data_IF_697828671092
#
_entry.id   IF_697828671092
#
_cell.length_a   1.000
_cell.length_b   1.000
_cell.length_c   1.000
_cell.angle_alpha   90.00
_cell.angle_beta   90.00
_cell.angle_gamma   90.00
#
_symmetry.space_group_name_H-M   'P 1'
#
loop_
_entity.id
_entity.type
_entity.pdbx_description
1 polymer ?
#
# COMPACT_ATOMS: atom_id res chain seq x y z
N UNK A 1 -17.40 3.36 -12.75
CA UNK A 1 -16.44 4.35 -13.51
C UNK A 1 -16.84 5.37 -12.36
N UNK A 2 -16.21 6.35 -11.74
CA UNK A 2 -16.36 7.20 -10.76
C UNK A 2 -16.86 8.66 -11.91
N UNK A 3 -18.27 9.22 -11.17
CA UNK A 3 -19.10 10.50 -12.46
C UNK A 3 -19.24 11.89 -11.39
N UNK A 4 -19.30 12.75 -12.04
CA UNK A 4 -19.65 13.81 -11.56
C UNK A 4 -21.06 14.17 -12.36
N UNK A 5 -21.37 15.64 -11.94
CA UNK A 5 -22.76 15.95 -12.71
C UNK A 5 -22.31 16.72 -13.85
N UNK A 6 -21.20 16.91 -14.72
CA UNK A 6 -20.94 16.74 -16.09
C UNK A 6 -20.94 15.48 -16.84
N UNK A 7 -21.68 15.26 -17.49
CA UNK A 7 -21.74 13.94 -18.48
C UNK A 7 -20.49 13.34 -19.29
N UNK A 8 -20.35 12.27 -19.35
CA UNK A 8 -19.34 11.48 -19.75
C UNK A 8 -20.41 10.69 -20.96
N UNK A 9 -19.67 10.23 -21.93
CA UNK A 9 -20.18 9.56 -23.30
C UNK A 9 -20.52 7.80 -22.56
N UNK A 10 -21.83 7.38 -22.83
CA UNK A 10 -22.47 6.09 -22.13
C UNK A 10 -22.43 6.46 -20.85
N UNK A 11 -22.39 7.57 -19.99
CA UNK A 11 -22.80 7.24 -18.44
C UNK A 11 -23.21 8.52 -18.21
N UNK A 12 -24.78 8.87 -18.26
CA UNK A 12 -25.23 10.02 -18.26
C UNK A 12 -25.75 10.70 -16.86
N UNK A 13 -25.70 9.98 -16.14
CA UNK A 13 -26.11 9.66 -14.13
C UNK A 13 -24.57 10.27 -13.48
N UNK A 14 -24.88 10.96 -12.32
CA UNK A 14 -23.93 11.10 -11.75
C UNK A 14 -24.06 9.96 -10.84
N UNK A 15 -22.86 9.36 -10.16
CA UNK A 15 -22.90 8.69 -9.08
C UNK A 15 -22.58 9.32 -7.33
N UNK A 16 -22.36 10.93 -7.55
CA UNK A 16 -22.32 11.34 -6.49
C UNK A 16 -20.90 11.68 -6.15
N UNK A 17 -19.54 11.46 -7.02
CA UNK A 17 -18.10 11.28 -6.72
C UNK A 17 -17.73 12.57 -6.67
N UNK A 18 -18.28 13.79 -7.31
CA UNK A 18 -17.80 15.19 -7.09
C UNK A 18 -17.86 15.36 -5.79
N UNK A 19 -16.13 15.92 -6.10
CA UNK A 19 -15.02 16.51 -4.22
C UNK A 19 -14.53 17.38 -5.21
N UNK A 20 -14.23 18.35 -3.96
CA UNK A 20 -13.40 19.35 -4.12
C UNK A 20 -12.00 19.48 -2.77
N UNK A 21 -11.40 19.95 -2.68
CA UNK A 21 -10.28 20.05 -1.83
C UNK A 21 -10.61 21.15 -1.62
N UNK A 22 -11.25 21.89 -0.33
CA UNK A 22 -11.51 23.42 -0.17
C UNK A 22 -12.32 24.28 -1.40
N UNK A 23 -11.69 25.23 -2.37
CA UNK A 23 -11.93 26.10 -3.26
C UNK A 23 -11.59 25.90 -4.57
N UNK A 24 -10.70 24.34 -4.67
CA UNK A 24 -10.28 23.64 -5.89
C UNK A 24 -11.34 23.14 -7.13
N UNK A 25 -11.12 22.62 -7.98
CA UNK A 25 -11.81 22.57 -8.86
C UNK A 25 -12.50 21.30 -8.42
N UNK A 26 -13.83 21.01 -8.77
CA UNK A 26 -14.06 19.82 -8.53
C UNK A 26 -14.20 18.61 -9.44
N UNK A 27 -13.61 17.80 -9.03
CA UNK A 27 -13.36 16.34 -9.86
C UNK A 27 -13.90 14.95 -9.43
N UNK A 28 -13.86 14.08 -9.98
CA UNK A 28 -14.39 12.47 -9.47
C UNK A 28 -13.19 11.90 -8.71
N UNK A 29 -13.93 11.66 -7.69
CA UNK A 29 -12.94 10.91 -6.64
C UNK A 29 -13.28 10.05 -5.81
N UNK A 30 -12.65 9.21 -5.29
CA UNK A 30 -13.34 8.01 -4.12
C UNK A 30 -13.60 8.21 -3.09
N UNK A 31 -14.07 8.25 -1.82
CA UNK A 31 -14.35 9.06 -0.41
C UNK A 31 -13.97 7.07 0.54
N UNK A 32 -14.62 6.58 0.15
CA UNK A 32 -13.87 5.23 0.73
C UNK A 32 -14.25 4.14 -0.02
N UNK A 33 -12.74 4.03 0.07
CA UNK A 33 -12.55 2.20 -0.92
C UNK A 33 -12.37 1.17 0.09
N UNK A 34 -13.56 -0.20 0.21
CA UNK A 34 -13.23 -0.78 1.14
C UNK A 34 -13.30 -2.46 0.15
N UNK A 35 -11.64 -2.76 0.86
CA UNK A 35 -11.52 -3.83 -0.17
C UNK A 35 -11.55 -5.33 0.64
N UNK A 36 -12.33 -6.37 0.22
CA UNK A 36 -12.63 -7.21 0.63
C UNK A 36 -12.67 -8.40 -0.01
N UNK A 37 -11.94 -9.57 0.35
CA UNK A 37 -11.85 -10.83 0.30
C UNK A 37 -13.16 -11.82 0.60
N UNK A 38 -13.37 -12.81 -0.18
CA UNK A 38 -14.65 -13.85 -0.07
C UNK A 38 -13.72 -14.99 0.64
N UNK A 39 -12.56 -15.48 0.43
CA UNK A 39 -11.32 -16.11 0.86
C UNK A 39 -10.90 -15.44 2.03
N UNK A 40 -10.68 -15.49 3.47
CA UNK A 40 -9.76 -14.94 4.46
C UNK A 40 -9.12 -15.78 5.08
N UNK A 41 -8.18 -15.91 5.23
CA UNK A 41 -7.41 -16.24 6.11
C UNK A 41 -6.57 -15.29 7.58
N UNK A 42 -6.30 -15.75 8.47
CA UNK A 42 -5.60 -15.49 9.59
C UNK A 42 -4.26 -15.09 9.35
N UNK A 43 -3.64 -14.17 10.27
CA UNK A 43 -2.23 -13.27 10.21
C UNK A 43 -1.51 -14.45 9.78
N UNK A 44 -1.43 -15.33 10.77
CA UNK A 44 -0.69 -16.52 10.95
C UNK A 44 -0.85 -17.66 9.68
N UNK A 45 -1.82 -18.08 9.15
CA UNK A 45 -1.93 -19.00 8.03
C UNK A 45 -1.53 -18.36 6.73
N UNK A 46 -1.84 -16.99 6.73
CA UNK A 46 -1.13 -15.76 5.70
C UNK A 46 0.76 -16.53 5.78
N UNK A 47 0.93 -16.08 7.13
CA UNK A 47 2.62 -16.16 7.53
C UNK A 47 3.29 -17.59 7.27
N UNK A 48 2.14 -18.22 7.52
CA UNK A 48 2.65 -20.07 7.13
C UNK A 48 2.66 -20.21 5.46
N UNK A 49 1.88 -20.06 4.60
CA UNK A 49 1.92 -19.77 3.18
C UNK A 49 3.08 -19.08 2.82
N UNK A 50 3.63 -17.81 3.22
CA UNK A 50 4.39 -16.92 2.69
C UNK A 50 5.82 -17.93 2.79
N UNK A 51 5.96 -18.60 4.49
CA UNK A 51 6.95 -19.40 3.98
C UNK A 51 6.91 -20.87 3.57
N UNK A 52 6.18 -21.02 3.03
CA UNK A 52 5.63 -22.93 2.55
C UNK A 52 5.96 -22.27 0.91
N UNK A 53 5.55 -20.77 0.60
CA UNK A 53 5.77 -20.24 -0.80
C UNK A 53 7.35 -20.33 -1.06
N UNK A 54 7.86 -19.52 0.00
CA UNK A 54 9.78 -19.40 0.24
C UNK A 54 10.41 -21.05 0.11
N UNK A 55 9.60 -22.12 0.68
CA UNK A 55 9.79 -23.22 0.82
C UNK A 55 10.50 -23.66 -0.74
N UNK A 56 9.24 -23.75 -1.52
CA UNK A 56 8.85 -24.09 -2.87
C UNK A 56 9.53 -23.20 -3.94
N UNK A 57 9.91 -22.38 -3.37
CA UNK A 57 11.18 -21.77 -4.33
C UNK A 57 12.56 -21.62 -3.89
N UNK A 58 12.91 -22.11 -3.11
CA UNK A 58 14.33 -22.28 -2.74
C UNK A 58 14.73 -21.29 -2.02
N UNK A 59 14.19 -20.54 -1.47
CA UNK A 59 14.39 -18.57 -0.52
C UNK A 59 14.66 -19.30 0.85
N UNK A 60 15.38 -18.33 1.42
CA UNK A 60 15.78 -18.55 2.51
C UNK A 60 15.18 -17.72 3.54
N UNK A 61 14.25 -16.73 2.97
CA UNK A 61 13.52 -15.67 3.72
C UNK A 61 12.44 -14.86 2.44
N UNK A 62 11.43 -15.35 3.34
CA UNK A 62 9.84 -13.66 2.58
C UNK A 62 10.60 -12.51 2.97
N UNK A 63 9.52 -11.62 2.46
CA UNK A 63 9.43 -10.15 3.35
C UNK A 63 7.91 -9.79 3.51
N UNK A 64 8.21 -9.64 5.12
CA UNK A 64 6.82 -8.69 5.32
C UNK A 64 6.70 -7.11 5.38
N UNK A 65 5.86 -6.82 4.52
CA UNK A 65 5.45 -5.06 4.87
C UNK A 65 4.33 -4.77 6.15
N UNK A 66 4.90 -4.43 7.17
CA UNK A 66 3.75 -3.83 8.53
C UNK A 66 3.32 -2.42 8.32
N UNK A 67 3.98 -1.83 7.65
CA UNK A 67 4.19 -0.23 7.76
C UNK A 67 4.54 0.12 6.38
N UNK A 68 3.92 0.70 5.58
CA UNK A 68 3.78 1.43 4.45
C UNK A 68 4.21 2.91 4.06
N UNK A 69 4.71 4.00 4.20
CA UNK A 69 5.01 5.28 4.33
C UNK A 69 3.88 5.86 2.66
N UNK A 70 2.54 6.64 3.04
CA UNK A 70 1.67 6.85 2.22
C UNK A 70 2.21 8.06 1.48
N UNK A 71 3.11 8.40 1.48
CA UNK A 71 3.82 9.43 0.46
C UNK A 71 3.68 9.19 -0.99
N UNK A 72 2.45 9.16 -1.47
CA UNK A 72 2.38 8.89 -3.26
C UNK A 72 2.92 10.08 -3.83
N UNK A 73 3.98 9.80 -4.70
CA UNK A 73 4.69 10.65 -5.34
C UNK A 73 3.69 10.91 -6.17
N UNK A 74 3.79 12.40 -6.86
CA UNK A 74 2.91 13.13 -7.67
C UNK A 74 3.56 12.72 -8.83
N UNK A 75 3.06 11.71 -9.62
CA UNK A 75 3.86 11.03 -10.82
C UNK A 75 3.54 9.42 -11.35
N UNK A 76 2.71 8.96 -10.51
CA UNK A 76 2.59 7.79 -10.40
C UNK A 76 3.58 6.33 -10.88
N UNK A 77 3.36 5.50 -9.92
CA UNK A 77 4.25 4.46 -10.25
C UNK A 77 5.05 4.06 -8.54
N UNK A 78 4.94 4.81 -8.19
CA UNK A 78 6.14 4.36 -6.70
C UNK A 78 5.29 4.71 -5.52
N UNK A 79 4.80 3.43 -4.81
CA UNK A 79 5.12 3.46 -3.16
C UNK A 79 6.14 3.39 -2.43
N UNK A 80 5.56 4.55 -1.67
CA UNK A 80 6.88 4.76 -1.05
C UNK A 80 7.79 4.07 0.04
N UNK A 81 9.11 4.01 0.34
CA UNK A 81 10.00 3.60 1.31
C UNK A 81 8.83 2.97 2.31
N UNK A 82 8.83 1.34 2.80
CA UNK A 82 8.54 0.83 3.64
C UNK A 82 8.98 1.85 5.03
N UNK A 83 8.17 1.94 6.02
CA UNK A 83 8.52 2.38 7.31
C UNK A 83 8.93 1.40 8.28
N UNK A 84 8.34 -0.30 7.95
CA UNK A 84 8.71 -1.24 8.55
C UNK A 84 8.85 -2.38 7.85
N UNK A 85 9.64 -2.86 7.41
CA UNK A 85 10.11 -4.21 6.54
C UNK A 85 10.82 -5.63 7.66
N UNK A 86 10.36 -6.42 7.45
CA UNK A 86 10.58 -7.47 7.94
C UNK A 86 11.03 -8.77 7.05
N UNK A 87 12.44 -9.45 7.26
CA UNK A 87 12.97 -10.85 6.46
C UNK A 87 12.40 -12.06 7.37
N UNK A 88 11.29 -12.80 6.99
CA UNK A 88 10.32 -14.05 7.51
C UNK A 88 11.73 -15.03 7.42
N UNK A 89 12.10 -15.56 7.89
CA UNK A 89 13.53 -16.84 7.74
C UNK A 89 12.16 -18.42 7.82
N UNK A 90 12.60 -18.62 6.76
CA UNK A 90 11.90 -20.06 6.41
C UNK A 90 12.42 -21.23 7.71
N UNK A 91 13.35 -21.13 8.07
CA UNK A 91 13.98 -22.39 9.17
C UNK A 91 13.23 -22.03 10.27
N UNK A 92 13.07 -21.06 10.94
CA UNK A 92 12.11 -20.57 12.08
C UNK A 92 11.49 -19.81 12.16
N UNK A 93 11.04 -19.10 10.96
CA UNK A 93 9.90 -18.12 10.94
C UNK A 93 10.51 -17.07 11.48
N UNK A 94 11.66 -16.49 12.50
CA UNK A 94 12.06 -15.31 12.90
C UNK A 94 11.90 -14.25 11.93
N UNK A 95 11.55 -13.22 12.55
CA UNK A 95 11.55 -12.10 12.11
C UNK A 95 12.54 -10.92 12.18
N UNK A 96 13.45 -10.69 11.17
CA UNK A 96 14.60 -9.77 11.20
C UNK A 96 14.17 -8.21 10.85
N UNK A 97 13.87 -7.14 11.41
CA UNK A 97 13.62 -6.13 10.77
C UNK A 97 14.89 -5.70 9.64
N UNK A 98 14.35 -5.10 8.54
CA UNK A 98 15.04 -4.40 7.28
C UNK A 98 15.10 -3.02 7.58
N UNK A 99 16.31 -2.39 7.66
CA UNK A 99 15.92 -1.03 7.13
C UNK A 99 16.14 -0.29 5.49
N UNK A 100 15.46 0.15 5.00
CA UNK A 100 16.28 0.53 3.78
C UNK A 100 15.85 0.05 2.48
N UNK A 101 14.54 -0.82 2.20
CA UNK A 101 14.24 -0.89 0.96
C UNK A 101 13.09 -0.30 0.70
N UNK A 102 12.56 -0.06 -0.99
CA UNK A 102 11.68 0.53 -1.36
C UNK A 102 10.86 -0.28 -2.30
N UNK A 103 9.88 -0.38 -2.15
CA UNK A 103 9.12 -1.12 -3.28
C UNK A 103 8.94 -0.28 -4.34
N UNK A 104 9.53 -0.71 -5.81
CA UNK A 104 9.15 -0.42 -6.76
C UNK A 104 8.51 -0.67 -8.25
N UNK A 105 7.46 -0.35 -8.94
CA UNK A 105 6.66 -0.55 -9.78
C UNK A 105 5.58 -1.53 -9.15
N UNK A 106 4.98 -1.17 -8.20
CA UNK A 106 3.85 -1.79 -7.93
C UNK A 106 2.64 -0.94 -8.32
N UNK A 107 1.86 -1.58 -9.47
CA UNK A 107 1.04 -1.36 -10.41
C UNK A 107 -0.32 -1.73 -10.05
N UNK A 108 -1.05 -1.66 -10.73
CA UNK A 108 -2.84 -2.69 -11.27
C UNK A 108 -2.12 -3.73 -11.93
N UNK A 109 -1.43 -3.93 -12.11
CA UNK A 109 -0.99 -5.01 -13.10
C UNK A 109 -0.19 -6.55 -11.81
N UNK A 110 0.31 -6.12 -10.95
CA UNK A 110 0.60 -6.47 -9.83
C UNK A 110 -0.54 -6.77 -8.96
N UNK A 111 -1.40 -6.79 -8.73
CA UNK A 111 -2.65 -6.82 -8.29
C UNK A 111 -3.33 -8.13 -8.47
N UNK A 112 -2.50 -9.10 -9.50
CA UNK A 112 -2.96 -10.47 -10.00
C UNK A 112 -2.04 -11.44 -9.46
N UNK A 113 -0.93 -11.00 -9.19
CA UNK A 113 -0.18 -11.47 -8.14
C UNK A 113 -0.34 -12.01 -6.70
N UNK A 114 -1.59 -11.16 -6.31
CA UNK A 114 -2.41 -11.54 -5.19
C UNK A 114 -2.90 -12.66 -4.85
N UNK A 115 -2.03 -13.78 -4.35
CA UNK A 115 -2.14 -15.10 -4.02
C UNK A 115 -3.45 -15.34 -2.35
N UNK A 116 -3.67 -14.61 -1.64
CA UNK A 116 -4.32 -14.71 -0.28
C UNK A 116 -4.30 -13.17 0.46
N UNK A 117 -5.62 -13.32 0.89
CA UNK A 117 -6.17 -12.32 1.71
C UNK A 117 -6.36 -12.79 3.51
N UNK A 118 -6.28 -11.41 4.02
CA UNK A 118 -6.71 -11.54 5.33
C UNK A 118 -7.88 -11.38 5.83
N UNK A 119 -8.06 -11.81 7.02
CA UNK A 119 -9.60 -11.68 7.60
C UNK A 119 -9.28 -9.97 8.65
N UNK A 120 -8.28 -9.67 8.66
CA UNK A 120 -8.02 -8.40 8.90
C UNK A 120 -8.34 -6.92 8.16
N UNK A 121 -8.79 -5.88 8.85
CA UNK A 121 -9.06 -5.08 8.55
C UNK A 121 -8.18 -3.65 8.39
N UNK A 122 -7.58 -3.27 7.76
CA UNK A 122 -6.77 -1.58 8.33
C UNK A 122 -7.32 -0.77 7.57
N UNK A 123 -7.67 0.23 8.80
CA UNK A 123 -8.09 1.66 7.29
C UNK A 123 -7.09 2.58 7.62
N UNK A 124 -7.02 3.40 6.41
CA UNK A 124 -5.63 4.46 5.87
C UNK A 124 -6.28 5.78 5.64
N UNK A 125 -5.65 6.71 5.99
CA UNK A 125 -6.19 7.98 5.34
C UNK A 125 -5.49 8.86 4.71
N UNK A 126 -5.43 9.23 3.50
CA UNK A 126 -4.72 9.76 2.67
C UNK A 126 -5.54 10.96 1.89
N UNK A 127 -4.74 11.95 1.40
CA UNK A 127 -5.38 13.01 0.55
C UNK A 127 -4.78 12.89 -0.75
N UNK A 128 -5.81 13.09 -1.77
CA UNK A 128 -5.77 12.90 -3.59
C UNK A 128 -5.63 14.39 -3.75
N UNK A 129 -4.80 14.47 -4.25
CA UNK A 129 -4.81 15.55 -5.51
C UNK A 129 -3.95 16.48 -5.67
N UNK A 130 -3.67 17.08 -7.36
CA UNK A 130 -2.97 18.08 -6.56
C UNK A 130 -2.92 19.47 -7.02
N UNK A 131 -3.49 19.87 -5.66
CA UNK A 131 -3.94 21.02 -5.03
C UNK A 131 -2.36 21.52 -4.09
N UNK A 132 -1.79 22.35 -4.90
CA UNK A 132 -0.88 23.22 -4.81
C UNK A 132 -1.34 23.51 -3.34
N UNK A 133 -0.60 23.84 -2.34
CA UNK A 133 -1.31 24.32 -0.77
C UNK A 133 -1.95 23.87 0.20
N UNK A 134 -1.77 21.94 0.21
CA UNK A 134 -2.86 21.37 1.19
C UNK A 134 -3.90 21.30 0.80
N UNK A 135 -4.83 21.68 -0.68
CA UNK A 135 -5.56 20.95 -0.52
C UNK A 135 -6.10 19.94 -1.54
N UNK A 136 -6.03 18.99 -0.75
CA UNK A 136 -6.66 17.28 -1.29
C UNK A 136 -7.73 16.71 -0.67
N UNK A 137 -7.96 15.74 -1.57
CA UNK A 137 -9.64 15.58 -1.33
C UNK A 137 -9.46 14.24 -0.17
N UNK A 138 -9.91 14.42 0.75
CA UNK A 138 -9.45 13.57 1.86
C UNK A 138 -10.30 12.23 1.35
N UNK A 139 -9.67 11.08 1.28
CA UNK A 139 -9.79 9.79 0.99
C UNK A 139 -9.75 8.47 2.22
N UNK A 140 -10.65 8.00 2.00
CA UNK A 140 -10.33 6.55 3.49
C UNK A 140 -10.30 4.97 2.49
N UNK A 141 -9.24 4.65 2.96
CA UNK A 141 -9.43 2.93 2.22
C UNK A 141 -9.11 2.44 3.77
N UNK A 142 -9.71 1.10 3.01
CA UNK A 142 -9.98 -0.11 3.95
C UNK A 142 -8.94 -1.46 3.52
N UNK A 143 -8.16 -2.01 3.72
CA UNK A 143 -7.41 -3.00 2.98
C UNK A 143 -7.11 -4.24 4.01
N UNK A 144 -7.64 -5.54 3.41
CA UNK A 144 -7.18 -6.63 4.36
C UNK A 144 -5.60 -6.60 4.27
N UNK A 145 -4.27 -7.60 4.87
CA UNK A 145 -3.10 -7.99 4.67
C UNK A 145 -3.42 -8.26 3.08
N UNK A 146 -2.44 -8.98 2.58
CA UNK A 146 -2.23 -9.40 1.41
C UNK A 146 -1.11 -10.53 0.97
N UNK A 147 -1.35 -11.49 0.60
CA UNK A 147 0.24 -11.89 -0.05
C UNK A 147 0.49 -11.80 -0.78
N UNK A 148 0.99 -12.10 -1.70
CA UNK A 148 1.68 -11.12 -3.30
C UNK A 148 2.72 -12.69 -3.60
N UNK A 149 2.70 -12.87 -4.15
CA UNK A 149 3.85 -13.70 -5.17
C UNK A 149 5.03 -13.39 -5.28
N UNK A 150 4.67 -12.29 -6.14
CA UNK A 150 6.35 -11.09 -7.00
C UNK A 150 6.08 -9.88 -6.05
N UNK A 151 7.31 -9.18 -5.54
CA UNK A 151 7.48 -7.47 -5.20
C UNK A 151 8.98 -7.28 -5.74
N UNK A 152 8.98 -6.04 -6.43
CA UNK A 152 10.05 -5.65 -6.49
C UNK A 152 10.69 -4.70 -5.33
N UNK A 153 11.81 -4.92 -5.12
CA UNK A 153 12.59 -4.41 -3.78
C UNK A 153 13.72 -3.54 -4.54
N UNK A 154 13.95 -2.02 -4.63
CA UNK A 154 14.97 -1.14 -4.61
C UNK A 154 15.70 -1.69 -3.20
N UNK A 155 17.18 -1.70 -2.73
CA UNK A 155 17.55 -1.22 -1.93
C UNK A 155 18.13 0.30 -1.98
N UNK A 156 17.83 1.12 -1.09
CA UNK A 156 17.86 2.38 -0.79
C UNK A 156 19.75 2.38 -0.48
N UNK A 157 20.73 3.23 -1.19
CA UNK A 157 21.85 2.93 -0.95
C UNK A 157 22.07 4.07 -0.25
N UNK A 158 21.11 5.00 0.31
CA UNK A 158 21.38 5.98 1.27
C UNK A 158 22.11 5.57 2.46
N UNK A 159 23.64 5.89 2.70
CA UNK A 159 23.82 5.84 4.27
C UNK A 159 22.88 6.73 5.08
N UNK A 160 21.94 6.45 5.86
CA UNK A 160 21.27 7.64 6.38
C UNK A 160 22.28 7.52 7.79
N UNK A 161 22.97 8.31 7.58
CA UNK A 161 23.75 8.80 8.58
C UNK A 161 22.70 9.20 9.78
N UNK A 162 23.00 8.20 10.76
CA UNK A 162 22.60 8.47 11.99
C UNK A 162 21.95 9.78 12.60
N UNK A 163 20.60 10.09 12.84
CA UNK A 163 19.74 11.10 12.91
C UNK A 163 20.85 11.83 14.02
N UNK A 164 21.85 13.00 14.18
CA UNK A 164 22.52 13.56 15.04
C UNK A 164 21.29 14.25 16.37
N UNK A 165 20.85 13.31 16.71
CA UNK A 165 19.79 13.74 18.19
C UNK A 165 20.79 13.36 19.26
N UNK A 166 20.75 14.99 19.78
CA UNK A 166 21.10 15.24 20.62
C UNK A 166 20.64 14.09 22.35
N UNK A 167 21.82 13.72 23.12
CA UNK A 167 20.77 13.10 24.55
C UNK A 167 19.98 13.70 24.96
N UNK A 168 18.67 13.24 25.15
CA UNK A 168 17.72 13.68 26.54
C UNK A 168 18.54 14.43 27.47
N UNK A 169 17.90 15.91 27.83
CA UNK A 169 18.60 16.37 29.05
C UNK A 169 17.99 15.37 30.63
#
# INVERSE_FOLDING_TARGET
LLTTRSPIKDVPESNGRARSGGDGTTSASISNLIVRSSSKKTFAELKQELIDLCKTQGLKYGILFREIDSTFSPGGGQLSVPIKAYKVYVEDGREELIAGSSIVDFGVRELRNILAAGNDSYPFSILVGNGHQGKGVPVSIVAPSVLVEEVYLRKNTSDKETPMVLTRP
#
